data_IF_030382626939
#
_entry.id   IF_030382626939
#
_cell.length_a   1.000
_cell.length_b   1.000
_cell.length_c   1.000
_cell.angle_alpha   90.00
_cell.angle_beta   90.00
_cell.angle_gamma   90.00
#
_symmetry.space_group_name_H-M   'P 1'
#
loop_
_entity.id
_entity.type
_entity.pdbx_description
1 polymer ?
#
# COMPACT_ATOMS: atom_id res chain seq x y z
N UNK A 1 -8.34 -12.81 11.91
CA UNK A 1 -6.93 -12.72 11.00
C UNK A 1 -6.19 -12.06 11.75
N UNK A 2 -4.83 -12.13 11.55
CA UNK A 2 -4.20 -10.45 12.11
C UNK A 2 -2.95 -10.58 10.17
N UNK A 3 -2.49 -9.64 10.68
CA UNK A 3 -1.40 -9.01 9.58
C UNK A 3 -0.14 -8.28 10.34
N UNK A 4 0.99 -8.93 9.35
CA UNK A 4 2.32 -8.45 9.72
C UNK A 4 2.88 -7.38 9.31
N UNK A 5 3.68 -6.58 9.72
CA UNK A 5 4.15 -5.04 9.58
C UNK A 5 5.12 -5.21 9.80
N UNK A 6 6.91 -5.18 8.99
CA UNK A 6 7.96 -5.29 9.64
C UNK A 6 8.54 -3.90 9.92
N UNK A 7 9.13 -3.61 10.50
CA UNK A 7 9.37 -1.71 10.81
C UNK A 7 10.93 -2.02 11.61
N UNK A 8 11.60 -1.20 10.97
CA UNK A 8 12.87 -0.70 12.28
C UNK A 8 12.58 -0.49 13.36
N UNK A 9 13.43 -0.65 14.27
CA UNK A 9 13.44 -0.38 15.89
C UNK A 9 13.57 1.32 15.71
N UNK A 10 14.14 1.77 14.79
CA UNK A 10 14.09 3.28 14.78
C UNK A 10 12.99 3.91 14.36
N UNK A 11 12.13 3.38 13.46
CA UNK A 11 10.91 3.55 12.97
C UNK A 11 9.86 3.54 14.05
N UNK A 12 10.12 1.96 14.76
CA UNK A 12 9.14 1.72 15.50
C UNK A 12 9.08 3.02 17.24
N UNK A 13 10.08 3.49 17.10
CA UNK A 13 10.80 4.67 18.62
C UNK A 13 10.09 5.71 18.02
N UNK A 14 10.13 5.99 16.61
CA UNK A 14 9.50 7.55 15.91
C UNK A 14 7.90 7.50 15.64
N UNK A 15 7.11 6.47 16.19
CA UNK A 15 5.88 5.93 15.85
C UNK A 15 4.83 6.58 17.06
N UNK A 16 5.85 6.61 18.36
CA UNK A 16 5.28 6.51 19.49
C UNK A 16 5.74 8.20 19.85
N UNK A 17 6.46 9.11 19.30
CA UNK A 17 7.08 10.03 19.86
C UNK A 17 6.21 11.29 20.01
N UNK A 18 5.07 11.43 19.78
CA UNK A 18 4.08 12.07 20.15
C UNK A 18 2.80 11.68 20.73
N UNK A 19 3.09 10.31 21.73
CA UNK A 19 2.06 9.94 22.56
C UNK A 19 2.27 9.55 23.91
N UNK A 20 0.88 10.99 23.91
CA UNK A 20 0.85 10.21 26.07
C UNK A 20 -0.91 10.42 25.69
N UNK A 21 -0.92 9.49 26.71
CA UNK A 21 -2.21 9.14 27.28
C UNK A 21 -3.27 8.15 26.96
N UNK A 22 -4.49 7.92 27.47
CA UNK A 22 -5.27 6.50 27.45
C UNK A 22 -5.60 6.43 26.40
N UNK A 23 -6.03 7.53 25.46
CA UNK A 23 -6.61 7.10 24.08
C UNK A 23 -4.90 7.16 23.16
N UNK A 24 -4.06 6.16 23.12
CA UNK A 24 -3.00 5.77 22.58
C UNK A 24 -2.48 5.61 20.80
N UNK A 25 -2.42 6.24 20.60
CA UNK A 25 -2.33 6.10 18.82
C UNK A 25 -0.74 5.81 18.79
N UNK A 26 -0.39 5.37 17.28
CA UNK A 26 0.57 5.39 17.31
C UNK A 26 0.90 4.98 15.42
N UNK A 27 1.66 6.08 15.00
CA UNK A 27 1.85 6.53 13.55
C UNK A 27 3.35 5.50 12.85
N UNK A 28 2.52 4.94 11.65
CA UNK A 28 3.17 4.49 10.67
C UNK A 28 2.96 5.02 9.65
N UNK A 29 4.56 5.24 9.20
CA UNK A 29 4.37 5.69 7.48
C UNK A 29 3.75 5.05 6.65
N UNK A 30 2.64 5.36 6.00
CA UNK A 30 2.76 5.10 4.31
C UNK A 30 3.37 5.50 3.61
N UNK A 31 4.31 4.97 2.70
CA UNK A 31 5.38 5.39 2.12
C UNK A 31 4.46 5.51 0.34
N UNK A 32 4.87 6.15 -0.49
CA UNK A 32 4.62 6.38 -1.80
C UNK A 32 4.63 5.35 -2.73
N UNK A 33 3.58 4.54 -3.17
CA UNK A 33 3.30 3.07 -3.56
C UNK A 33 4.91 3.04 -4.75
N UNK A 34 4.91 4.47 -5.38
CA UNK A 34 6.30 4.76 -6.81
C UNK A 34 7.17 4.65 -6.03
N UNK A 35 7.65 4.90 -4.71
CA UNK A 35 8.73 5.08 -4.61
C UNK A 35 9.15 3.55 -3.93
N UNK A 36 8.52 2.89 -3.29
CA UNK A 36 8.82 1.65 -2.58
C UNK A 36 8.56 0.21 -3.27
N UNK A 37 7.58 0.35 -4.16
CA UNK A 37 7.56 -0.75 -5.17
C UNK A 37 8.30 -0.83 -6.52
N UNK A 38 8.82 -2.02 -7.01
CA UNK A 38 9.58 -2.16 -8.50
C UNK A 38 8.64 -1.57 -9.87
N UNK A 39 9.32 -1.04 -10.28
CA UNK A 39 8.62 -0.35 -11.66
C UNK A 39 7.69 -1.45 -12.44
N UNK A 40 9.00 -2.64 -12.12
CA UNK A 40 8.01 -3.85 -13.33
C UNK A 40 6.74 -4.19 -12.44
N UNK A 41 6.85 -4.42 -11.07
CA UNK A 41 5.36 -4.54 -10.42
C UNK A 41 4.28 -3.52 -10.65
N UNK A 42 4.31 -2.38 -10.74
CA UNK A 42 3.76 -1.42 -11.58
C UNK A 42 3.20 -2.02 -12.85
N UNK A 43 4.09 -1.68 -13.67
CA UNK A 43 3.87 -2.33 -15.49
C UNK A 43 3.08 -3.45 -15.15
N UNK A 44 3.40 -5.17 -14.61
CA UNK A 44 2.83 -6.20 -14.44
C UNK A 44 0.81 -5.57 -14.34
N UNK A 45 0.68 -4.49 -13.04
CA UNK A 45 -0.80 -4.45 -12.88
C UNK A 45 -1.35 -3.58 -14.17
N UNK A 46 -0.77 -2.45 -14.70
CA UNK A 46 -1.46 -1.82 -15.81
C UNK A 46 -1.13 -2.38 -17.09
N UNK A 47 -0.47 -3.22 -16.97
CA UNK A 47 -0.12 -4.00 -18.41
C UNK A 47 -1.71 -5.03 -18.86
N UNK A 48 -2.05 -5.92 -17.27
CA UNK A 48 -3.63 -6.17 -17.27
C UNK A 48 -4.09 -5.21 -17.45
N UNK A 49 -4.67 -4.50 -16.85
CA UNK A 49 -5.41 -2.93 -17.42
C UNK A 49 -6.24 -2.82 -18.70
N UNK A 50 -4.49 -2.98 -19.42
CA UNK A 50 -4.47 -2.67 -20.77
C UNK A 50 -4.81 -3.88 -21.75
N UNK A 51 -4.57 -5.24 -20.90
CA UNK A 51 -5.14 -6.23 -22.09
C UNK A 51 -6.47 -5.87 -21.43
N UNK A 52 -7.21 -5.65 -20.40
CA UNK A 52 -8.73 -5.95 -20.69
C UNK A 52 -9.27 -4.89 -21.29
N UNK A 53 -9.15 -3.21 -22.01
CA UNK A 53 -9.14 -2.34 -22.79
C UNK A 53 -9.31 -3.41 -24.27
N UNK A 54 -8.24 -4.04 -24.15
CA UNK A 54 -8.48 -4.89 -26.11
C UNK A 54 -9.10 -5.25 -25.71
N UNK A 55 -9.49 -6.33 -24.58
CA UNK A 55 -10.40 -7.80 -24.98
C UNK A 55 -11.92 -7.15 -24.92
N UNK A 56 -11.88 -5.49 -24.24
CA UNK A 56 -13.57 -5.03 -23.99
C UNK A 56 -14.11 -4.67 -25.97
N UNK A 57 -12.84 -4.27 -26.46
CA UNK A 57 -12.77 -3.37 -27.89
C UNK A 57 -13.02 -4.49 -28.92
N UNK A 58 -12.49 -5.33 -28.50
CA UNK A 58 -12.65 -6.47 -29.44
C UNK A 58 -13.93 -7.35 -29.14
N UNK A 59 -14.76 -7.38 -27.93
CA UNK A 59 -16.04 -8.19 -27.30
C UNK A 59 -16.86 -6.91 -28.19
N UNK A 60 -16.79 -5.63 -28.37
CA UNK A 60 -17.69 -4.45 -28.55
C UNK A 60 -17.30 -4.51 -30.38
N UNK A 61 -16.40 -4.92 -30.92
CA UNK A 61 -16.12 -4.74 -32.50
C UNK A 61 -15.75 -3.15 -32.39
N UNK A 62 -14.51 -2.32 -31.78
CA UNK A 62 -14.15 -1.22 -31.75
C UNK A 62 -13.00 -1.14 -32.67
N UNK A 63 -13.01 -0.60 -33.52
CA UNK A 63 -11.89 -0.76 -34.66
C UNK A 63 -10.34 -0.33 -34.36
N UNK A 64 -9.87 -1.08 -35.19
CA UNK A 64 -8.24 -0.70 -34.54
C UNK A 64 -7.33 1.18 -34.37
N UNK A 65 -8.21 2.06 -35.12
CA UNK A 65 -8.46 2.99 -35.37
C UNK A 65 -8.62 3.80 -34.05
N UNK A 66 -9.66 3.99 -33.49
CA UNK A 66 -10.47 3.83 -32.51
C UNK A 66 -9.90 2.98 -30.75
N UNK A 67 -8.94 2.33 -31.15
CA UNK A 67 -8.62 1.76 -29.32
C UNK A 67 -8.03 2.92 -29.00
N UNK A 68 -8.42 2.70 -27.53
CA UNK A 68 -7.55 3.11 -26.42
C UNK A 68 -6.35 2.35 -25.94
N UNK A 69 -6.15 1.04 -26.62
CA UNK A 69 -5.02 0.25 -26.01
C UNK A 69 -3.78 1.00 -25.72
N UNK A 70 -3.71 1.68 -26.63
CA UNK A 70 -1.73 2.45 -26.84
C UNK A 70 -2.26 3.68 -25.61
N UNK A 71 -3.18 4.01 -25.27
CA UNK A 71 -3.21 5.38 -24.33
C UNK A 71 -2.11 5.30 -23.34
N UNK A 72 -1.44 6.14 -23.03
CA UNK A 72 0.04 6.26 -21.80
C UNK A 72 -0.89 6.67 -20.51
N UNK A 73 -0.37 5.53 -19.65
CA UNK A 73 -0.93 5.70 -18.13
C UNK A 73 -0.05 6.75 -17.15
N UNK A 74 0.79 6.67 -17.58
CA UNK A 74 1.96 7.80 -17.11
C UNK A 74 2.13 9.30 -17.79
N UNK A 75 2.44 9.92 -16.59
CA UNK A 75 2.59 11.42 -17.47
C UNK A 75 4.27 11.80 -18.27
N UNK A 76 4.15 12.26 -19.21
CA UNK A 76 5.67 12.32 -19.84
C UNK A 76 6.61 12.51 -18.90
N UNK A 77 7.79 12.09 -19.09
CA UNK A 77 8.95 11.99 -17.77
C UNK A 77 8.83 11.52 -16.73
N UNK A 78 7.48 11.24 -16.20
CA UNK A 78 7.41 10.80 -14.69
C UNK A 78 6.94 9.16 -14.64
N UNK A 79 6.79 8.85 -13.08
CA UNK A 79 5.96 7.95 -12.76
C UNK A 79 4.69 7.96 -12.33
N UNK A 80 4.07 9.32 -11.85
CA UNK A 80 2.76 9.68 -11.85
C UNK A 80 1.97 9.27 -12.98
N UNK A 81 0.67 8.96 -12.51
CA UNK A 81 -0.50 8.62 -13.59
C UNK A 81 -0.70 9.68 -14.12
N UNK A 82 -1.38 9.94 -15.14
CA UNK A 82 -2.42 10.34 -15.85
C UNK A 82 -3.92 10.48 -14.80
N UNK A 83 -3.99 11.97 -14.73
CA UNK A 83 -5.56 12.31 -13.99
C UNK A 83 -4.65 12.99 -12.90
N UNK A 84 -5.95 13.31 -12.06
CA UNK A 84 -5.41 13.98 -10.76
C UNK A 84 -4.33 13.75 -9.87
N UNK A 85 -3.72 15.40 -9.30
CA UNK A 85 -2.32 15.00 -8.56
C UNK A 85 -2.81 14.30 -7.61
N UNK A 86 -2.80 12.94 -7.52
CA UNK A 86 -3.03 11.96 -6.25
C UNK A 86 -2.13 11.37 -6.28
N UNK A 87 -1.39 10.88 -5.44
CA UNK A 87 -0.41 10.09 -4.58
C UNK A 87 -1.44 8.82 -4.23
N UNK A 88 -0.39 7.22 -4.53
CA UNK A 88 -0.71 5.88 -3.93
C UNK A 88 0.28 5.71 -2.62
N UNK A 89 -0.11 5.55 -1.41
CA UNK A 89 0.81 5.97 0.22
C UNK A 89 0.18 4.59 0.22
N UNK A 90 1.15 3.63 1.05
CA UNK A 90 0.81 2.44 1.11
C UNK A 90 1.92 1.95 2.71
N UNK A 91 1.32 0.69 3.49
CA UNK A 91 1.77 0.79 4.57
C UNK A 91 1.30 -0.97 4.04
N UNK A 92 2.75 -1.87 3.47
CA UNK A 92 2.61 -3.21 3.08
C UNK A 92 2.54 -4.17 4.41
N UNK A 93 1.58 -5.15 4.48
CA UNK A 93 1.03 -5.63 5.64
C UNK A 93 1.20 -7.20 4.85
N UNK A 94 0.72 -8.68 5.28
CA UNK A 94 1.51 -9.46 5.24
C UNK A 94 0.44 -10.81 6.08
N UNK A 95 -0.09 -11.65 5.54
CA UNK A 95 -0.81 -12.84 6.34
C UNK A 95 0.53 -13.62 6.94
N UNK A 96 1.64 -13.62 6.52
CA UNK A 96 2.24 -14.17 7.62
C UNK A 96 3.57 -13.05 7.53
N UNK A 97 4.57 -13.34 8.88
CA UNK A 97 5.66 -12.24 8.90
C UNK A 97 7.03 -12.61 8.06
N UNK A 98 6.70 -13.59 7.23
CA UNK A 98 7.92 -13.94 6.57
C UNK A 98 9.15 -14.09 6.84
N UNK A 99 10.30 -14.71 6.07
CA UNK A 99 12.15 -14.77 6.61
C UNK A 99 12.18 -13.15 7.23
N UNK A 100 13.11 -13.73 8.22
CA UNK A 100 13.78 -12.15 9.06
C UNK A 100 14.78 -11.52 8.27
N UNK A 101 14.46 -10.30 8.03
CA UNK A 101 15.28 -9.33 7.05
C UNK A 101 16.52 -9.86 7.27
N UNK A 102 17.94 -9.24 6.14
CA UNK A 102 18.67 -9.76 6.15
C UNK A 102 19.11 -8.25 5.98
N UNK A 103 18.83 -7.86 7.42
CA UNK A 103 19.15 -5.90 7.77
C UNK A 103 20.67 -6.14 8.68
N UNK A 104 21.52 -5.20 8.36
CA UNK A 104 22.39 -5.05 9.96
C UNK A 104 21.74 -4.21 10.89
N UNK A 105 20.03 -3.48 10.84
CA UNK A 105 19.75 -2.55 11.74
C UNK A 105 18.54 -3.50 12.33
N UNK A 106 18.45 -3.50 13.60
CA UNK A 106 16.94 -4.51 14.09
C UNK A 106 16.28 -3.94 14.22
N UNK A 107 15.34 -5.26 13.68
CA UNK A 107 14.00 -5.15 13.19
C UNK A 107 12.82 -5.74 13.86
N UNK A 108 11.39 -5.06 14.04
CA UNK A 108 10.57 -5.51 14.76
C UNK A 108 9.38 -6.28 13.67
N UNK A 109 8.88 -7.00 13.94
CA UNK A 109 7.39 -7.62 13.36
C UNK A 109 6.21 -7.42 14.50
N UNK A 110 5.39 -6.12 13.86
CA UNK A 110 4.52 -5.90 14.06
C UNK A 110 3.21 -6.61 13.68
N UNK A 111 2.42 -7.83 14.73
CA UNK A 111 1.48 -8.37 14.75
C UNK A 111 -0.21 -7.72 14.66
N UNK A 112 -0.89 -6.87 13.58
CA UNK A 112 -1.49 -6.03 13.30
C UNK A 112 -3.51 -6.82 13.85
N UNK A 113 -4.01 -6.59 14.38
CA UNK A 113 -5.83 -7.09 14.53
C UNK A 113 -6.25 -6.45 12.99
N UNK A 114 -6.67 -7.85 12.40
CA UNK A 114 -7.85 -6.80 10.88
C UNK A 114 -8.67 -6.30 11.23
N UNK A 115 -9.48 -6.93 12.22
CA UNK A 115 -10.81 -6.11 12.59
C UNK A 115 -10.63 -4.88 13.09
N UNK A 116 -10.00 -4.36 13.86
CA UNK A 116 -9.36 -2.96 14.40
C UNK A 116 -8.68 -2.15 13.35
N UNK A 117 -8.15 -2.82 12.22
CA UNK A 117 -7.12 -2.14 11.08
C UNK A 117 -8.89 -1.80 9.99
N UNK A 118 -10.14 -2.85 10.11
CA UNK A 118 -11.03 -2.70 9.16
C UNK A 118 -11.91 -1.77 9.17
N UNK A 119 -12.52 -1.67 10.69
CA UNK A 119 -12.37 -0.52 11.56
C UNK A 119 -12.31 1.05 11.46
N UNK A 120 -10.75 1.13 11.78
CA UNK A 120 -9.76 2.38 11.21
C UNK A 120 -10.38 2.74 9.88
N UNK A 121 -10.18 2.05 8.74
CA UNK A 121 -10.70 1.79 7.71
C UNK A 121 -11.89 2.81 7.35
N UNK A 122 -12.96 2.49 8.35
CA UNK A 122 -14.26 2.61 7.72
C UNK A 122 -14.30 4.05 8.62
N UNK A 123 -13.84 4.72 9.41
CA UNK A 123 -13.49 5.94 9.86
C UNK A 123 -12.62 6.95 9.39
N UNK A 124 -11.67 6.25 9.36
CA UNK A 124 -10.51 7.14 7.61
C UNK A 124 -10.71 6.55 6.50
N UNK A 125 -10.50 7.88 5.70
CA UNK A 125 -10.72 7.77 4.17
C UNK A 125 -9.38 6.72 3.65
N UNK A 126 -9.52 5.33 4.48
CA UNK A 126 -8.18 4.44 3.70
C UNK A 126 -8.79 3.54 3.62
N UNK A 127 -8.26 2.72 2.61
CA UNK A 127 -8.88 1.57 1.94
C UNK A 127 -7.43 0.29 2.36
N UNK A 128 -8.04 -0.87 2.80
CA UNK A 128 -7.10 -2.22 2.96
C UNK A 128 -7.99 -2.96 2.36
N UNK A 129 -6.26 -3.03 1.39
CA UNK A 129 -6.84 -4.03 0.49
C UNK A 129 -5.79 -4.98 -0.01
N UNK A 130 -6.43 -6.69 -0.42
CA UNK A 130 -5.98 -7.78 -0.16
C UNK A 130 -5.44 -7.49 -1.89
N UNK A 131 -3.62 -7.78 -2.30
CA UNK A 131 -3.13 -8.32 -3.64
C UNK A 131 -3.94 -9.43 -3.93
N UNK A 132 -4.34 -9.01 -5.62
CA UNK A 132 -4.52 -9.90 -6.38
C UNK A 132 -3.65 -10.86 -7.79
N UNK A 133 -3.46 -11.71 -7.51
CA UNK A 133 -2.10 -12.54 -8.15
C UNK A 133 -2.56 -13.36 -9.49
N UNK A 134 -3.88 -14.00 -9.97
CA UNK A 134 -4.83 -14.28 -10.82
C UNK A 134 -5.22 -13.57 -11.80
N UNK A 135 -4.61 -14.15 -12.71
CA UNK A 135 -4.65 -12.95 -13.85
C UNK A 135 -5.90 -13.15 -14.96
N UNK A 136 -6.49 -14.13 -14.74
CA UNK A 136 -8.03 -14.15 -15.45
C UNK A 136 -8.93 -13.57 -14.83
N UNK A 137 -9.21 -13.79 -13.21
CA UNK A 137 -9.99 -13.16 -12.31
C UNK A 137 -10.19 -11.41 -12.94
N UNK A 138 -8.69 -11.44 -13.09
CA UNK A 138 -8.41 -9.47 -12.47
C UNK A 138 -8.55 -9.22 -14.14
N UNK A 139 -8.39 -9.56 -15.19
CA UNK A 139 -9.01 -9.37 -16.48
C UNK A 139 -10.52 -9.46 -16.49
N UNK A 140 -11.02 -10.25 -16.43
CA UNK A 140 -12.52 -10.14 -15.67
C UNK A 140 -12.88 -8.91 -15.21
N UNK A 141 -12.45 -8.89 -14.33
CA UNK A 141 -12.73 -7.39 -13.32
C UNK A 141 -12.58 -6.13 -14.06
N UNK A 142 -11.19 -6.03 -14.67
CA UNK A 142 -11.59 -4.87 -15.38
C UNK A 142 -12.07 -4.89 -16.84
N UNK A 143 -12.11 -5.93 -17.23
CA UNK A 143 -13.24 -6.05 -18.83
C UNK A 143 -14.56 -5.72 -18.19
N UNK A 144 -14.86 -5.92 -17.00
CA UNK A 144 -16.76 -5.72 -16.33
C UNK A 144 -16.79 -4.44 -16.64
N UNK A 145 -15.61 -3.55 -15.44
CA UNK A 145 -15.68 -2.44 -15.16
C UNK A 145 -15.69 -1.24 -16.66
N UNK A 146 -15.37 -1.82 -17.56
CA UNK A 146 -15.08 -0.76 -18.92
C UNK A 146 -16.24 -1.43 -19.90
N UNK A 147 -17.20 -1.80 -19.39
CA UNK A 147 -19.21 -1.83 -19.84
C UNK A 147 -19.48 -0.29 -19.49
N UNK A 148 -18.98 0.48 -18.50
CA UNK A 148 -19.23 1.42 -17.93
C UNK A 148 -18.31 2.49 -18.22
N UNK A 149 -17.08 2.08 -18.05
CA UNK A 149 -15.97 3.53 -18.46
C UNK A 149 -15.36 3.66 -19.45
N UNK A 150 -15.48 2.98 -20.47
CA UNK A 150 -14.48 2.54 -21.66
C UNK A 150 -14.94 4.03 -22.91
N UNK A 151 -16.14 4.81 -22.03
CA UNK A 151 -16.51 6.19 -23.07
C UNK A 151 -16.27 7.14 -22.44
N UNK A 152 -16.09 6.87 -21.13
CA UNK A 152 -15.56 8.02 -19.95
C UNK A 152 -14.13 8.86 -19.80
N UNK A 153 -12.83 8.01 -20.75
CA UNK A 153 -12.10 8.55 -21.33
C UNK A 153 -11.45 8.50 -22.31
N UNK A 154 -10.49 9.05 -22.89
CA UNK A 154 -10.39 9.79 -24.39
C UNK A 154 -8.51 9.78 -24.54
N UNK A 155 -8.39 9.32 -25.56
CA UNK A 155 -6.78 9.45 -26.10
C UNK A 155 -6.73 9.30 -27.62
N UNK A 156 -6.02 10.48 -27.89
CA UNK A 156 -5.63 11.07 -29.49
C UNK A 156 -4.27 11.29 -29.56
N UNK A 157 -3.78 11.48 -30.61
CA UNK A 157 -2.84 12.43 -31.00
C UNK A 157 -2.42 13.82 -30.50
N UNK A 158 -3.33 14.49 -29.91
CA UNK A 158 -3.07 16.04 -29.43
C UNK A 158 -3.33 15.65 -27.86
N UNK A 159 -4.55 15.19 -27.33
CA UNK A 159 -5.44 14.75 -25.85
C UNK A 159 -5.28 13.92 -25.14
N UNK A 160 -4.89 13.60 -24.56
CA UNK A 160 -5.26 12.30 -23.04
C UNK A 160 -6.44 12.94 -22.37
N UNK A 161 -7.72 12.61 -21.69
CA UNK A 161 -8.50 12.95 -20.59
C UNK A 161 -9.30 11.94 -20.10
N UNK A 162 -10.59 12.74 -19.08
CA UNK A 162 -11.02 11.86 -18.66
C UNK A 162 -12.32 12.70 -18.60
N UNK A 163 -13.51 12.24 -18.43
CA UNK A 163 -14.87 13.03 -18.52
C UNK A 163 -14.77 12.94 -16.92
N UNK A 164 -15.67 14.41 -16.39
CA UNK A 164 -15.46 14.68 -14.84
C UNK A 164 -16.43 13.09 -13.77
N UNK A 165 -16.67 12.25 -14.24
CA UNK A 165 -17.37 11.95 -14.06
C UNK A 165 -16.95 10.12 -14.14
N UNK A 166 -15.63 10.40 -14.91
CA UNK A 166 -14.89 8.78 -15.00
C UNK A 166 -14.54 8.63 -13.30
N UNK A 167 -14.25 6.85 -13.68
CA UNK A 167 -13.65 6.32 -12.51
C UNK A 167 -12.61 5.48 -12.85
N UNK A 168 -11.96 6.26 -14.21
CA UNK A 168 -10.91 5.55 -15.29
C UNK A 168 -9.72 5.51 -13.92
N UNK A 169 -9.40 6.69 -13.53
CA UNK A 169 -8.30 6.82 -12.62
C UNK A 169 -8.23 5.91 -11.37
N UNK A 170 -9.55 5.71 -10.80
CA UNK A 170 -9.60 4.45 -9.92
C UNK A 170 -9.38 3.36 -10.49
N UNK A 171 -9.37 2.82 -11.25
CA UNK A 171 -9.10 1.86 -12.10
C UNK A 171 -7.24 1.80 -12.43
N UNK A 172 -7.01 2.87 -12.64
CA UNK A 172 -5.23 3.02 -12.55
C UNK A 172 -5.03 2.74 -11.63
N UNK A 173 -5.31 3.28 -10.05
CA UNK A 173 -5.12 3.42 -9.28
C UNK A 173 -5.15 1.63 -8.53
N UNK A 174 -6.56 1.32 -8.67
CA UNK A 174 -6.30 -0.43 -8.38
C UNK A 174 -5.47 -1.11 -9.23
N UNK A 175 -5.09 -1.02 -10.38
CA UNK A 175 -4.70 -1.67 -11.25
C UNK A 175 -3.07 -1.75 -10.31
N UNK A 176 -2.60 -0.52 -10.09
CA UNK A 176 -0.84 -0.53 -9.22
C UNK A 176 -1.03 -0.80 -7.85
N UNK A 177 -2.17 -0.84 -7.43
CA UNK A 177 -2.50 -1.39 -5.70
C UNK A 177 -3.06 -2.49 -5.30
N UNK A 178 -3.99 -3.32 -6.48
CA UNK A 178 -4.07 -4.75 -6.01
C UNK A 178 -3.28 -5.65 -6.62
N UNK A 179 -2.92 -5.49 -7.93
CA UNK A 179 -2.58 -6.13 -8.85
C UNK A 179 -0.87 -6.85 -8.61
N UNK A 180 -0.44 -7.89 -8.38
CA UNK A 180 0.93 -8.36 -8.07
C UNK A 180 0.91 -9.65 -9.03
N UNK A 181 2.43 -9.60 -9.74
CA UNK A 181 2.52 -11.12 -10.37
C UNK A 181 2.54 -12.47 -9.50
N UNK A 182 2.09 -13.39 -10.83
CA UNK A 182 1.64 -14.35 -10.27
C UNK A 182 2.49 -15.08 -9.22
N UNK A 183 4.06 -14.92 -9.29
CA UNK A 183 5.26 -15.43 -8.72
C UNK A 183 4.95 -15.02 -7.19
N UNK A 184 4.74 -13.82 -7.24
CA UNK A 184 4.69 -12.89 -5.80
C UNK A 184 3.13 -13.80 -4.90
N UNK A 185 1.93 -14.73 -5.29
CA UNK A 185 1.20 -15.48 -4.65
C UNK A 185 1.84 -15.37 -3.23
N UNK A 186 2.72 -16.22 -2.98
CA UNK A 186 2.96 -16.73 -2.24
C UNK A 186 3.59 -15.40 -0.92
N UNK A 187 3.20 -14.18 -1.45
CA UNK A 187 3.67 -12.80 -0.32
C UNK A 187 2.18 -12.84 0.49
N UNK A 188 1.07 -13.33 0.45
CA UNK A 188 -0.09 -13.11 0.76
C UNK A 188 -0.09 -11.60 1.30
N UNK A 189 0.07 -10.42 0.21
CA UNK A 189 0.60 -9.17 0.65
C UNK A 189 -1.43 -8.65 0.63
N UNK A 190 -1.63 -7.29 1.62
CA UNK A 190 -2.41 -6.78 2.13
C UNK A 190 -2.02 -5.03 1.61
N UNK A 191 -2.54 -4.15 1.16
CA UNK A 191 -1.67 -3.25 1.62
C UNK A 191 -3.13 -2.03 2.23
N UNK A 192 -2.86 -1.12 3.76
CA UNK A 192 -3.40 -0.64 4.01
C UNK A 192 -2.98 1.08 2.95
N UNK A 193 -4.01 1.46 1.69
CA UNK A 193 -3.46 2.92 1.29
C UNK A 193 -4.36 3.92 1.17
N UNK A 194 -3.87 4.68 1.41
CA UNK A 194 -4.63 6.52 1.23
C UNK A 194 -4.33 6.91 0.49
N UNK A 195 -5.07 7.58 -0.70
CA UNK A 195 -4.77 8.73 -1.76
C UNK A 195 -5.03 10.07 -1.32
N UNK A 196 -3.92 10.59 -1.51
CA UNK A 196 -3.74 12.21 -1.20
C UNK A 196 -3.25 13.05 -2.26
N UNK A 197 -3.53 13.70 -2.03
CA UNK A 197 -3.11 15.06 -3.04
C UNK A 197 -1.64 15.30 -3.05
N UNK A 198 -0.56 15.29 -3.72
CA UNK A 198 0.81 15.40 -3.96
C UNK A 198 0.79 16.17 -3.04
N UNK A 199 0.86 17.78 -2.88
CA UNK A 199 0.98 18.60 -2.06
C UNK A 199 0.37 18.62 -0.43
N UNK A 200 -0.49 17.90 -0.18
CA UNK A 200 -0.76 17.30 1.30
C UNK A 200 0.12 16.59 2.31
N UNK A 201 1.31 16.20 1.56
CA UNK A 201 1.99 15.05 1.91
C UNK A 201 3.15 15.57 2.71
N UNK A 202 3.94 14.71 3.43
CA UNK A 202 5.13 14.36 4.21
C UNK A 202 6.37 14.24 3.15
N UNK A 203 7.38 14.83 3.95
CA UNK A 203 8.57 14.14 2.56
C UNK A 203 9.87 14.02 3.50
N UNK A 204 10.89 13.02 3.64
CA UNK A 204 11.31 12.62 4.14
C UNK A 204 12.38 11.70 3.52
N UNK A 205 14.18 12.69 3.52
CA UNK A 205 14.99 11.88 2.87
C UNK A 205 15.40 10.76 3.21
N UNK A 206 15.79 9.13 2.38
CA UNK A 206 16.14 7.95 2.85
C UNK A 206 16.81 7.83 1.57
N UNK A 207 18.23 7.20 1.93
CA UNK A 207 19.37 6.37 1.02
C UNK A 207 19.54 7.40 -0.12
N UNK A 208 19.58 8.68 -0.10
CA UNK A 208 19.57 9.47 -1.23
C UNK A 208 18.30 9.64 -2.02
N UNK A 209 17.45 9.57 -1.64
CA UNK A 209 16.20 9.30 -2.19
C UNK A 209 14.83 10.56 -1.13
N UNK A 210 14.18 11.26 -2.14
CA UNK A 210 12.99 12.02 -1.23
C UNK A 210 12.04 11.65 -1.39
N UNK A 211 11.57 10.50 -0.32
CA UNK A 211 10.22 10.16 0.00
C UNK A 211 9.04 10.95 0.25
N UNK A 212 8.31 10.93 -0.31
CA UNK A 212 6.38 11.19 0.02
C UNK A 212 5.88 10.32 1.11
N UNK A 213 5.43 10.71 1.99
CA UNK A 213 4.40 9.58 2.81
C UNK A 213 3.68 10.12 3.57
N UNK A 214 2.65 9.90 4.47
CA UNK A 214 1.69 10.10 5.00
C UNK A 214 1.20 9.29 6.42
N UNK A 215 1.56 10.19 7.42
CA UNK A 215 1.48 9.52 8.66
C UNK A 215 -0.14 8.99 9.15
N UNK A 216 0.00 7.68 9.30
CA UNK A 216 -1.66 6.81 9.69
C UNK A 216 -1.14 6.95 10.79
N UNK A 217 -2.36 7.45 12.05
CA UNK A 217 -2.33 7.43 13.23
C UNK A 217 -3.60 5.88 13.17
N UNK A 218 -2.60 5.01 13.74
CA UNK A 218 -3.45 3.92 13.99
C UNK A 218 -3.40 3.45 15.94
N UNK A 219 -4.83 3.08 16.16
CA UNK A 219 -5.33 2.91 17.56
C UNK A 219 -4.17 1.88 18.52
N UNK A 220 -4.11 2.01 19.32
CA UNK A 220 -2.79 0.64 20.10
C UNK A 220 -3.70 -0.43 19.95
N UNK A 221 -5.17 -0.34 19.84
CA UNK A 221 -5.48 -1.80 19.94
C UNK A 221 -5.40 -2.73 18.61
N UNK A 222 -5.23 -1.94 17.75
CA UNK A 222 -4.40 -2.05 15.89
C UNK A 222 -2.97 -3.20 16.58
N UNK A 223 -2.59 -3.23 17.42
CA UNK A 223 -1.25 -3.79 17.67
C UNK A 223 -1.76 -4.58 18.68
N UNK A 224 -1.54 -6.34 18.24
CA UNK A 224 -1.53 -7.56 19.14
C UNK A 224 -0.49 -7.86 19.63
N UNK A 225 1.29 -7.90 18.65
CA UNK A 225 1.99 -8.24 19.59
C UNK A 225 3.09 -7.51 18.51
N UNK A 226 4.41 -7.41 19.61
CA UNK A 226 5.49 -7.01 19.05
C UNK A 226 7.15 -8.05 18.43
N UNK A 227 6.74 -8.72 17.64
CA UNK A 227 8.00 -9.59 18.23
C UNK A 227 9.78 -8.90 17.51
N UNK A 228 10.59 -8.99 18.13
CA UNK A 228 12.08 -8.84 18.01
C UNK A 228 12.61 -10.07 17.58
N UNK A 229 13.04 -9.95 15.83
CA UNK A 229 13.25 -10.88 14.95
C UNK A 229 14.49 -11.54 15.32
N UNK A 230 15.09 -10.54 15.91
CA UNK A 230 16.71 -11.39 16.40
C UNK A 230 16.77 -11.24 17.72
N UNK A 231 16.13 -11.63 18.38
CA UNK A 231 16.48 -11.20 20.25
C UNK A 231 17.71 -12.12 20.92
N UNK A 232 17.79 -13.09 19.93
CA UNK A 232 19.48 -13.89 21.27
C UNK A 232 20.43 -13.23 20.13
N UNK A 233 21.02 -12.21 19.43
CA UNK A 233 21.71 -11.37 18.98
C UNK A 233 22.07 -10.27 19.87
N UNK A 234 20.34 -10.00 20.27
CA UNK A 234 20.58 -8.80 21.19
C UNK A 234 19.40 -8.43 22.24
N UNK A 235 20.24 -9.31 23.60
CA UNK A 235 19.60 -9.67 24.50
C UNK A 235 19.32 -8.58 25.40
N UNK A 236 20.41 -7.21 25.26
CA UNK A 236 19.73 -6.11 26.59
C UNK A 236 18.49 -5.48 25.52
N UNK A 237 18.44 -5.41 24.18
CA UNK A 237 17.33 -4.72 23.34
C UNK A 237 15.90 -5.06 23.82
N UNK A 238 16.03 -6.74 23.85
CA UNK A 238 14.33 -6.91 24.58
C UNK A 238 14.10 -6.65 26.02
N UNK A 239 14.66 -6.78 26.87
CA UNK A 239 14.98 -5.90 28.06
C UNK A 239 14.63 -4.36 28.07
N UNK A 240 15.00 -3.37 27.25
CA UNK A 240 14.74 -2.82 26.76
C UNK A 240 13.61 -2.04 25.90
N UNK A 241 13.34 -2.81 24.82
CA UNK A 241 11.93 -2.64 24.17
C UNK A 241 11.10 -2.75 25.32
N UNK A 242 11.04 -3.97 26.32
CA UNK A 242 10.02 -3.89 27.55
C UNK A 242 9.72 -2.55 28.54
N UNK A 243 11.24 -1.82 28.69
CA UNK A 243 10.85 -0.73 29.87
C UNK A 243 10.40 0.46 28.90
N UNK A 244 10.60 0.61 27.34
CA UNK A 244 9.77 1.32 26.30
C UNK A 244 8.55 1.42 25.76
N UNK A 245 7.94 0.61 25.79
CA UNK A 245 6.28 -0.14 25.92
C UNK A 245 5.87 0.22 27.08
N UNK A 246 6.26 0.04 28.40
CA UNK A 246 5.98 0.58 29.72
C UNK A 246 6.17 2.08 29.70
N UNK A 247 7.13 2.57 29.37
CA UNK A 247 6.84 4.06 28.84
C UNK A 247 5.94 4.69 28.36
N UNK A 248 5.27 4.52 27.66
CA UNK A 248 4.34 4.61 26.89
C UNK A 248 2.98 4.31 27.28
N UNK A 249 2.65 3.36 28.45
CA UNK A 249 1.71 3.04 29.06
C UNK A 249 1.35 1.94 28.08
N UNK A 250 1.85 1.45 27.64
CA UNK A 250 1.22 0.25 26.97
C UNK A 250 1.93 -0.97 27.64
N UNK A 251 0.59 -2.37 27.32
CA UNK A 251 0.76 -3.27 28.31
C UNK A 251 1.99 -4.29 27.36
N UNK A 252 2.92 -4.33 28.08
CA UNK A 252 4.21 -5.05 27.34
C UNK A 252 3.94 -6.38 27.58
N UNK A 253 3.94 -6.79 28.77
CA UNK A 253 3.71 -8.74 29.37
C UNK A 253 2.68 -8.92 27.95
N UNK A 254 2.16 -8.45 27.84
CA UNK A 254 0.91 -8.97 26.81
C UNK A 254 1.27 -8.84 25.21
N UNK A 255 2.04 -7.55 25.16
CA UNK A 255 2.85 -7.42 23.27
C UNK A 255 3.86 -8.20 23.33
N UNK A 256 4.64 -8.51 23.82
CA UNK A 256 6.06 -9.11 23.79
C UNK A 256 5.75 -10.77 24.23
N UNK A 257 4.59 -11.25 24.74
CA UNK A 257 4.56 -12.60 25.13
C UNK A 257 5.25 -12.91 26.03
N UNK A 258 5.35 -12.46 27.14
CA UNK A 258 6.40 -12.44 28.57
C UNK A 258 5.10 -13.16 29.04
N UNK A 259 4.07 -13.63 29.31
CA UNK A 259 3.44 -14.56 30.31
C UNK A 259 3.19 -16.08 29.21
#
# INVERSE_FOLDING_TARGET
MVLYCRVSLNAFVESFRNTSGPDSFFTLPAKGLMHIVPQEEIEYGLSLLRESIGLYEERKGIPVEKSKKAMPFFRQDSRMLVGPEIGMYVIPLYEEPGEPAQSAEPSLVLELDYQSLGELCLFENYSLLSCKYEKEPILNHFTAQLEKEYDTFFFDEEHTGFTPDSRFFSMLCNACLEVKQPSSVGDKEWRLASLQATDEVLYRYEHGNLIPYVPISMPVDCLKRVYLEDFRRQPLLFGTLNGFLKSKGLPAEQLLNLS
#
